data_IF_178645493710
#
_entry.id   IF_178645493710
#
_cell.length_a   1.000
_cell.length_b   1.000
_cell.length_c   1.000
_cell.angle_alpha   90.00
_cell.angle_beta   90.00
_cell.angle_gamma   90.00
#
_symmetry.space_group_name_H-M   'P 1'
#
loop_
_entity.id
_entity.type
_entity.pdbx_description
1 polymer ?
#
# COMPACT_ATOMS: atom_id res chain seq x y z
N UNK A 1 -77.33 1.14 -10.33
CA UNK A 1 -78.64 1.14 -9.36
C UNK A 1 -78.64 0.62 -8.57
N UNK A 2 -78.90 0.96 -6.63
CA UNK A 2 -79.38 0.62 -5.58
C UNK A 2 -78.81 -0.77 -5.15
N UNK A 3 -78.26 -0.86 -3.94
CA UNK A 3 -78.95 -0.44 -2.64
C UNK A 3 -77.91 -0.90 -1.44
N UNK A 4 -78.00 -0.16 -1.03
CA UNK A 4 -78.07 -0.53 1.03
C UNK A 4 -77.44 -1.85 1.63
N UNK A 5 -76.82 -1.99 3.15
CA UNK A 5 -76.56 -1.48 4.12
C UNK A 5 -75.27 -2.35 4.82
N UNK A 6 -75.25 -1.27 5.43
CA UNK A 6 -73.86 -1.91 6.79
C UNK A 6 -74.78 -2.45 8.21
N UNK A 7 -73.57 -3.19 8.60
CA UNK A 7 -73.69 -3.69 10.63
C UNK A 7 -72.27 -3.75 10.85
N UNK A 8 -71.81 -3.09 11.85
CA UNK A 8 -70.84 -3.20 13.10
C UNK A 8 -70.22 -3.97 13.65
N UNK A 9 -69.20 -3.90 14.00
CA UNK A 9 -68.77 -3.55 15.25
C UNK A 9 -67.94 -4.88 16.04
N UNK A 10 -66.74 -5.33 16.29
CA UNK A 10 -65.86 -6.47 17.06
C UNK A 10 -64.72 -5.83 17.29
N UNK A 11 -64.51 -5.01 17.95
CA UNK A 11 -63.20 -4.77 18.55
C UNK A 11 -62.73 -5.79 19.79
N UNK A 12 -61.42 -6.64 19.50
CA UNK A 12 -61.05 -7.38 20.26
C UNK A 12 -59.63 -7.22 20.20
N UNK A 13 -59.49 -6.49 21.94
CA UNK A 13 -57.95 -6.24 22.47
C UNK A 13 -56.92 -7.61 22.47
N UNK A 14 -55.97 -7.45 21.64
CA UNK A 14 -55.45 -8.75 22.53
C UNK A 14 -54.36 -8.32 23.80
N UNK A 15 -54.10 -8.69 24.93
CA UNK A 15 -53.13 -8.89 25.80
C UNK A 15 -51.73 -8.66 25.36
N UNK A 16 -50.93 -8.16 26.12
CA UNK A 16 -49.21 -7.82 26.03
C UNK A 16 -49.09 -8.68 27.26
N UNK A 17 -48.79 -9.97 26.87
CA UNK A 17 -47.97 -10.62 28.10
C UNK A 17 -46.07 -10.35 28.52
N UNK A 18 -46.17 -9.19 29.56
CA UNK A 18 -45.15 -9.17 29.71
C UNK A 18 -44.10 -10.21 30.55
N UNK A 19 -43.27 -10.68 29.91
CA UNK A 19 -42.07 -11.39 30.63
C UNK A 19 -41.38 -10.89 31.19
N UNK A 20 -41.29 -10.42 32.21
CA UNK A 20 -39.96 -10.00 33.22
C UNK A 20 -39.54 -11.57 34.06
N UNK A 21 -38.14 -11.73 34.39
CA UNK A 21 -37.35 -12.37 35.12
C UNK A 21 -36.66 -13.85 35.26
N UNK A 22 -35.39 -13.49 34.38
CA UNK A 22 -34.32 -14.74 34.72
C UNK A 22 -32.95 -14.26 33.92
N UNK A 23 -32.86 -13.63 35.34
CA UNK A 23 -31.32 -12.84 34.74
C UNK A 23 -30.14 -14.07 35.18
N UNK A 24 -29.76 -14.64 34.25
CA UNK A 24 -28.42 -15.56 34.48
C UNK A 24 -27.44 -15.64 33.01
N UNK A 25 -26.97 -14.10 32.72
CA UNK A 25 -26.48 -13.88 31.53
C UNK A 25 -25.21 -15.23 31.93
N UNK A 26 -25.35 -16.28 31.53
CA UNK A 26 -24.44 -17.73 31.54
C UNK A 26 -22.94 -16.87 30.93
N UNK A 27 -21.95 -17.04 31.23
CA UNK A 27 -20.17 -16.51 30.94
C UNK A 27 -20.28 -17.12 29.97
N UNK A 28 -20.84 -16.70 28.50
CA UNK A 28 -20.60 -16.60 27.30
C UNK A 28 -18.84 -15.79 27.06
N UNK A 29 -18.25 -16.18 26.95
CA UNK A 29 -16.90 -15.59 26.96
C UNK A 29 -17.24 -14.29 25.57
N UNK A 30 -16.84 -13.31 25.97
CA UNK A 30 -16.85 -12.01 25.34
C UNK A 30 -16.02 -12.99 24.04
N UNK A 31 -16.63 -12.99 22.88
CA UNK A 31 -15.31 -13.56 21.98
C UNK A 31 -14.54 -12.12 21.46
N UNK A 32 -13.54 -12.39 21.86
CA UNK A 32 -12.40 -11.16 22.01
C UNK A 32 -12.25 -10.94 20.73
N UNK A 33 -12.57 -9.40 20.36
CA UNK A 33 -12.99 -9.16 18.44
C UNK A 33 -11.47 -8.83 18.39
N UNK A 34 -10.67 -9.88 17.98
CA UNK A 34 -9.45 -9.86 17.01
C UNK A 34 -9.06 -8.57 16.43
N UNK A 35 -7.86 -7.31 17.31
CA UNK A 35 -7.73 -6.43 16.93
C UNK A 35 -7.43 -6.44 15.61
N UNK A 36 -8.41 -5.27 14.58
CA UNK A 36 -8.06 -4.86 13.04
C UNK A 36 -7.28 -3.69 13.07
N UNK A 37 -6.62 -3.77 11.84
CA UNK A 37 -6.06 -2.59 11.24
C UNK A 37 -6.08 -2.22 9.89
N UNK A 38 -6.10 -1.06 9.46
CA UNK A 38 -6.49 -0.39 8.42
C UNK A 38 -5.06 0.13 7.78
N UNK A 39 -4.68 -0.57 7.13
CA UNK A 39 -3.16 0.22 6.55
C UNK A 39 -3.47 0.16 5.01
N UNK A 40 -2.80 1.48 5.13
CA UNK A 40 -2.78 2.61 3.71
C UNK A 40 -0.97 2.36 3.20
N UNK A 41 -1.10 1.59 2.48
CA UNK A 41 0.60 1.14 2.08
C UNK A 41 0.57 1.48 0.62
N UNK A 42 2.08 2.26 0.33
CA UNK A 42 2.58 2.24 -1.02
C UNK A 42 2.49 0.84 -1.94
N UNK A 43 2.35 1.35 -3.10
CA UNK A 43 1.90 0.23 -3.95
C UNK A 43 2.79 -1.31 -4.20
N UNK A 44 4.52 -0.56 -4.00
CA UNK A 44 5.68 -1.58 -3.70
C UNK A 44 5.79 -2.64 -2.83
N UNK A 45 5.42 -2.30 -1.58
CA UNK A 45 5.13 -3.11 -0.57
C UNK A 45 3.98 -3.71 -0.68
N UNK A 46 3.29 -4.25 -1.53
CA UNK A 46 2.09 -5.20 -1.81
C UNK A 46 2.62 -6.46 -1.56
N UNK A 47 3.53 -7.26 -1.86
CA UNK A 47 4.22 -8.57 -2.12
C UNK A 47 4.23 -8.51 -1.33
N UNK A 48 5.71 -7.91 0.24
CA UNK A 48 5.35 -8.42 1.57
C UNK A 48 4.71 -8.26 2.62
N UNK A 49 3.81 -6.85 2.46
CA UNK A 49 2.49 -6.83 3.10
C UNK A 49 2.11 -8.03 3.37
N UNK A 50 1.17 -8.17 1.94
CA UNK A 50 0.41 -9.72 2.03
C UNK A 50 0.92 -10.61 2.85
N UNK A 51 1.69 -10.91 2.73
CA UNK A 51 2.72 -12.03 3.49
C UNK A 51 2.94 -11.96 4.97
N UNK A 52 3.13 -10.59 5.38
CA UNK A 52 3.51 -10.37 6.42
C UNK A 52 1.70 -10.19 7.08
N UNK A 53 0.82 -9.76 6.39
CA UNK A 53 -0.68 -9.67 6.87
C UNK A 53 -1.10 -11.15 6.92
N UNK A 54 -1.00 -12.24 6.07
CA UNK A 54 -0.83 -13.44 6.62
C UNK A 54 -0.27 -13.88 7.89
N UNK A 55 1.63 -14.05 8.39
CA UNK A 55 1.95 -14.38 9.28
C UNK A 55 0.97 -13.30 10.57
N UNK A 56 0.06 -12.57 10.72
CA UNK A 56 -0.60 -12.13 11.41
C UNK A 56 -1.73 -12.76 11.99
N UNK A 57 -2.42 -13.19 10.93
CA UNK A 57 -3.81 -13.68 10.43
C UNK A 57 -3.40 -15.14 12.16
N UNK A 58 -4.09 -14.78 13.92
CA UNK A 58 -4.22 -15.24 14.68
C UNK A 58 -4.45 -14.11 15.84
N UNK A 59 -3.60 -12.99 15.33
CA UNK A 59 -3.28 -11.76 16.55
C UNK A 59 -3.66 -10.88 15.87
N UNK A 60 -3.85 -10.04 14.61
CA UNK A 60 -4.53 -8.59 14.37
C UNK A 60 -5.05 -8.76 13.12
N UNK A 61 -5.55 -8.68 12.90
CA UNK A 61 -6.66 -8.64 11.36
C UNK A 61 -6.45 -7.50 10.46
N UNK A 62 -5.35 -7.81 9.15
CA UNK A 62 -4.90 -6.59 8.73
C UNK A 62 -5.46 -6.69 7.45
N UNK A 63 -6.04 -5.07 6.96
CA UNK A 63 -6.63 -5.28 6.02
C UNK A 63 -5.71 -3.82 5.83
N UNK A 64 -5.53 -4.05 4.19
CA UNK A 64 -4.92 -2.92 3.15
C UNK A 64 -5.38 -2.49 1.75
N UNK A 65 -5.02 -1.20 2.02
CA UNK A 65 -5.50 -0.05 0.94
C UNK A 65 -3.99 -0.03 0.29
N UNK A 66 -4.13 -0.15 -0.98
CA UNK A 66 -2.14 -0.21 -2.25
C UNK A 66 -2.88 0.84 -2.85
N UNK A 67 -1.77 1.92 -3.23
CA UNK A 67 -1.72 2.90 -3.93
C UNK A 67 -0.36 3.38 -4.12
N UNK A 68 0.37 4.84 -5.15
CA UNK A 68 0.67 5.51 -4.92
C UNK A 68 0.96 6.58 -3.67
N UNK A 69 1.79 6.20 -2.98
CA UNK A 69 2.25 7.32 -1.54
C UNK A 69 1.98 8.93 -1.78
N UNK A 70 1.88 9.44 -2.88
CA UNK A 70 1.47 10.83 -3.45
C UNK A 70 -0.47 10.55 -3.07
N UNK A 71 -1.45 10.02 -3.48
CA UNK A 71 -2.84 9.23 -3.53
C UNK A 71 -3.20 8.55 -2.23
N UNK A 72 -2.56 8.03 -1.38
CA UNK A 72 -2.64 7.61 -0.07
C UNK A 72 -2.60 9.01 1.11
N UNK A 73 -1.82 9.86 0.90
CA UNK A 73 -1.30 11.05 1.44
C UNK A 73 -2.28 12.06 0.91
N UNK A 74 -3.14 11.87 -0.19
CA UNK A 74 -3.66 13.06 -0.27
C UNK A 74 -5.37 12.52 -0.03
N UNK A 75 -5.37 10.82 -0.12
CA UNK A 75 -6.64 10.49 1.30
C UNK A 75 -6.95 10.87 2.16
N UNK A 76 -5.38 10.61 3.34
CA UNK A 76 -5.57 10.68 4.26
C UNK A 76 -5.28 11.91 4.61
N UNK A 77 -5.26 13.01 4.53
CA UNK A 77 -5.59 14.51 4.24
C UNK A 77 -6.91 15.00 4.28
N UNK A 78 -7.53 14.04 3.29
CA UNK A 78 -8.97 14.64 2.78
C UNK A 78 -10.09 13.62 3.73
N UNK A 79 -9.45 13.00 5.14
CA UNK A 79 -10.08 12.24 6.43
C UNK A 79 -10.54 10.90 5.83
N UNK A 80 -9.76 10.18 5.08
CA UNK A 80 -9.60 8.66 4.36
C UNK A 80 -9.49 7.95 5.78
N UNK A 81 -10.40 6.92 6.37
CA UNK A 81 -10.59 6.54 7.39
C UNK A 81 -9.26 5.10 7.35
N UNK A 82 -8.07 5.17 8.09
CA UNK A 82 -6.58 4.51 8.26
C UNK A 82 -6.14 4.40 9.41
N UNK A 83 -5.81 3.34 10.44
CA UNK A 83 -4.61 3.40 11.27
C UNK A 83 -3.41 3.23 11.09
N UNK A 84 -3.01 2.82 10.18
CA UNK A 84 -1.19 3.12 9.41
C UNK A 84 -1.25 3.33 8.27
N UNK A 85 -0.11 4.18 8.50
CA UNK A 85 0.19 4.48 7.00
C UNK A 85 1.89 4.32 6.92
N UNK A 86 2.12 3.42 5.66
CA UNK A 86 3.81 3.35 5.10
C UNK A 86 3.72 3.94 3.60
N UNK A 87 4.75 4.81 3.74
CA UNK A 87 4.86 5.45 2.26
C UNK A 87 6.68 4.90 1.97
N UNK A 88 6.86 5.17 0.25
CA UNK A 88 8.12 5.09 0.25
C UNK A 88 8.85 6.19 -0.37
N UNK A 89 8.26 7.00 0.54
CA UNK A 89 9.75 8.26 0.39
C UNK A 89 9.70 8.95 2.49
N UNK A 90 9.88 9.70 2.59
CA UNK A 90 10.00 10.45 3.77
C UNK A 90 8.98 11.69 3.43
N UNK A 91 9.26 12.21 2.13
CA UNK A 91 8.39 13.61 2.06
C UNK A 91 7.04 13.45 2.34
N UNK A 92 6.35 12.38 1.79
CA UNK A 92 5.20 12.09 1.72
C UNK A 92 5.01 12.07 3.35
N UNK A 93 5.39 11.12 3.96
CA UNK A 93 5.53 10.92 5.49
C UNK A 93 5.20 12.68 5.75
N UNK A 94 6.35 12.75 5.84
CA UNK A 94 6.57 14.29 6.24
C UNK A 94 5.62 15.50 5.69
N UNK A 95 5.02 14.98 5.30
CA UNK A 95 3.24 15.76 4.08
C UNK A 95 2.56 15.70 5.85
N UNK A 96 2.01 14.36 6.13
CA UNK A 96 0.95 13.92 7.40
C UNK A 96 1.62 14.46 8.74
N UNK A 97 2.40 14.42 9.11
CA UNK A 97 3.63 14.98 10.44
C UNK A 97 2.77 16.30 10.57
N UNK A 98 3.36 17.20 9.21
CA UNK A 98 3.82 18.52 9.45
C UNK A 98 1.79 18.97 9.49
N UNK A 99 1.15 18.49 9.05
CA UNK A 99 -0.25 18.92 8.81
C UNK A 99 -1.01 18.15 10.40
N UNK A 100 0.01 17.49 11.16
CA UNK A 100 -0.47 16.76 13.05
C UNK A 100 -1.38 15.87 12.69
N UNK A 101 -0.92 15.16 11.63
CA UNK A 101 -2.12 13.67 11.11
C UNK A 101 -1.40 12.72 11.40
N UNK A 102 -0.11 12.74 12.32
CA UNK A 102 0.44 11.26 12.30
C UNK A 102 0.69 11.51 14.27
N UNK A 103 0.84 10.14 14.73
CA UNK A 103 1.06 10.19 15.94
C UNK A 103 2.58 9.95 16.10
N UNK A 104 3.24 11.07 17.16
CA UNK A 104 4.49 10.39 17.20
C UNK A 104 5.83 10.63 16.42
N UNK A 105 6.80 9.85 15.78
CA UNK A 105 7.87 9.82 15.08
C UNK A 105 7.49 9.05 14.11
N UNK A 106 7.55 8.85 12.72
CA UNK A 106 7.69 7.96 12.15
C UNK A 106 8.92 7.23 12.01
N UNK A 107 9.21 5.49 11.68
CA UNK A 107 9.78 5.42 11.46
C UNK A 107 10.48 4.24 10.47
N UNK A 108 11.47 4.59 10.15
CA UNK A 108 11.94 3.93 8.84
C UNK A 108 12.23 2.28 9.01
N UNK A 109 11.62 1.62 8.30
CA UNK A 109 11.44 0.21 8.47
C UNK A 109 12.15 -0.45 7.25
N UNK A 110 12.28 0.06 6.27
CA UNK A 110 13.41 -0.41 5.31
C UNK A 110 13.55 0.73 4.27
N UNK A 111 14.79 0.07 3.64
CA UNK A 111 15.36 0.91 2.52
C UNK A 111 15.26 -0.15 1.08
N UNK A 112 15.25 0.98 -0.10
CA UNK A 112 15.04 -0.03 -1.49
C UNK A 112 15.70 0.88 -2.20
N UNK A 113 16.00 0.13 -3.58
CA UNK A 113 17.05 0.95 -4.10
C UNK A 113 16.21 0.67 -5.90
N UNK A 114 16.54 1.74 -6.87
CA UNK A 114 15.96 1.78 -7.91
C UNK A 114 16.63 0.45 -9.10
N UNK A 115 15.98 -0.06 -10.21
CA UNK A 115 16.35 -0.60 -11.03
C UNK A 115 15.59 -0.97 -12.25
N UNK A 116 16.49 -1.14 -13.54
CA UNK A 116 15.51 -0.42 -14.67
C UNK A 116 14.67 -2.08 -14.89
N UNK A 117 13.68 -2.16 -14.37
CA UNK A 117 12.60 -3.13 -15.19
C UNK A 117 12.98 -3.41 -17.44
N UNK A 118 12.91 -5.02 -17.34
CA UNK A 118 13.14 -4.93 -18.84
C UNK A 118 12.31 -6.50 -19.23
N UNK A 119 12.07 -6.34 -20.28
CA UNK A 119 11.26 -7.76 -20.97
C UNK A 119 12.29 -8.93 -20.30
N UNK A 120 11.53 -9.92 -20.40
CA UNK A 120 12.67 -11.34 -19.92
C UNK A 120 13.41 -11.78 -21.11
N UNK A 121 14.89 -11.64 -20.87
CA UNK A 121 15.80 -11.83 -22.15
C UNK A 121 16.27 -10.43 -22.55
N UNK A 122 15.91 -9.44 -21.80
CA UNK A 122 16.27 -7.81 -22.37
C UNK A 122 16.23 -8.07 -23.64
N UNK A 123 15.74 -8.19 -24.89
CA UNK A 123 14.97 -8.36 -26.29
C UNK A 123 16.09 -7.06 -26.44
N UNK A 124 15.75 -6.05 -26.12
CA UNK A 124 16.23 -4.38 -26.70
C UNK A 124 18.23 -4.25 -26.29
N UNK A 125 18.40 -5.32 -24.98
CA UNK A 125 20.03 -4.83 -25.09
C UNK A 125 20.34 -3.66 -23.98
N UNK A 126 18.99 -3.78 -23.40
CA UNK A 126 19.68 -2.68 -22.59
C UNK A 126 20.23 -2.65 -21.22
N UNK A 127 21.75 -2.34 -20.94
CA UNK A 127 22.57 -2.61 -19.92
C UNK A 127 22.66 -1.41 -19.16
N UNK A 128 21.57 -0.07 -18.87
CA UNK A 128 22.01 0.94 -18.42
C UNK A 128 21.03 2.31 -17.88
N UNK A 129 21.16 2.88 -17.72
CA UNK A 129 20.33 4.43 -17.32
C UNK A 129 20.37 4.94 -19.01
N UNK A 130 21.62 5.29 -19.33
CA UNK A 130 22.19 5.78 -21.00
C UNK A 130 21.31 5.20 -22.15
N UNK A 131 21.27 3.89 -22.24
CA UNK A 131 20.33 3.12 -23.08
C UNK A 131 18.77 3.73 -22.79
N UNK A 132 18.29 4.29 -21.92
CA UNK A 132 17.02 4.58 -21.90
C UNK A 132 16.92 5.69 -22.84
N UNK A 133 17.55 6.48 -23.18
CA UNK A 133 17.84 7.42 -24.43
C UNK A 133 17.96 6.88 -25.64
N UNK A 134 17.50 6.19 -25.73
CA UNK A 134 17.73 5.72 -27.67
C UNK A 134 16.51 5.71 -28.23
N UNK A 135 16.57 5.94 -29.72
CA UNK A 135 15.37 6.16 -30.40
C UNK A 135 14.65 5.13 -30.53
N UNK A 136 13.25 4.54 -30.45
CA UNK A 136 12.45 3.97 -31.25
C UNK A 136 12.26 2.90 -29.78
N UNK A 137 12.79 3.45 -28.59
CA UNK A 137 12.22 2.43 -27.01
C UNK A 137 10.92 3.00 -26.60
N UNK A 138 10.41 2.47 -26.10
CA UNK A 138 9.23 3.21 -25.66
C UNK A 138 9.77 2.76 -24.32
N UNK A 139 9.20 3.58 -23.09
CA UNK A 139 9.78 3.82 -21.43
C UNK A 139 8.75 4.14 -21.10
N UNK A 140 8.55 3.75 -19.46
CA UNK A 140 7.36 4.00 -18.92
C UNK A 140 7.72 4.39 -18.06
N UNK A 141 7.56 5.22 -17.05
CA UNK A 141 8.32 5.92 -15.79
C UNK A 141 6.77 5.67 -14.69
N UNK A 142 7.12 6.09 -13.47
CA UNK A 142 6.24 6.76 -12.25
C UNK A 142 6.22 8.00 -12.84
N UNK A 143 4.83 8.76 -12.72
CA UNK A 143 4.88 9.87 -12.63
C UNK A 143 5.81 10.91 -11.35
N UNK A 144 6.29 11.39 -11.39
CA UNK A 144 6.70 12.52 -10.85
C UNK A 144 6.38 13.10 -9.34
N UNK A 145 5.07 13.27 -8.89
CA UNK A 145 4.36 12.90 -7.18
C UNK A 145 4.67 11.23 -6.74
N UNK A 146 4.93 10.60 -7.55
CA UNK A 146 4.84 9.34 -7.18
C UNK A 146 6.22 8.93 -6.90
N UNK A 147 6.94 8.66 -5.66
CA UNK A 147 7.75 7.99 -5.21
C UNK A 147 9.04 7.51 -5.89
N UNK A 148 8.71 6.96 -6.74
CA UNK A 148 9.32 6.28 -7.49
C UNK A 148 9.74 6.57 -8.92
N UNK A 149 8.83 7.67 -9.62
CA UNK A 149 8.97 8.75 -10.45
C UNK A 149 9.60 9.61 -9.91
N UNK A 150 9.53 10.39 -8.82
CA UNK A 150 10.63 11.02 -8.00
C UNK A 150 12.04 10.69 -8.17
N UNK A 151 12.34 9.09 -7.51
CA UNK A 151 13.24 8.89 -7.66
C UNK A 151 14.15 8.47 -8.84
N UNK A 152 13.34 8.11 -9.81
CA UNK A 152 13.82 7.56 -11.23
C UNK A 152 14.36 9.23 -12.09
N UNK A 153 13.77 9.97 -11.60
CA UNK A 153 14.48 11.33 -12.31
C UNK A 153 15.47 11.92 -11.36
N UNK A 154 15.53 11.60 -10.48
CA UNK A 154 16.54 11.70 -9.73
C UNK A 154 17.77 11.31 -10.29
N UNK A 155 17.70 10.02 -10.30
CA UNK A 155 18.50 8.86 -11.02
C UNK A 155 18.95 9.29 -12.35
N UNK A 156 18.62 9.72 -13.28
CA UNK A 156 18.73 9.89 -14.43
C UNK A 156 19.24 11.20 -14.14
N UNK A 157 19.00 12.26 -13.53
CA UNK A 157 19.45 13.63 -13.71
C UNK A 157 21.13 13.49 -13.67
N UNK A 158 21.18 12.52 -12.68
CA UNK A 158 22.68 12.06 -11.75
C UNK A 158 23.26 11.12 -13.00
N UNK A 159 22.54 10.60 -13.69
CA UNK A 159 23.14 9.64 -15.00
C UNK A 159 23.24 11.18 -16.54
N UNK A 160 23.12 12.12 -15.87
CA UNK A 160 23.16 12.98 -16.95
C UNK A 160 22.44 12.33 -18.04
N UNK A 161 20.81 11.84 -18.04
CA UNK A 161 20.10 10.91 -19.01
C UNK A 161 18.94 12.07 -18.92
N UNK A 162 18.54 12.09 -20.70
CA UNK A 162 17.13 12.48 -20.82
C UNK A 162 16.36 11.39 -21.34
N UNK A 163 15.17 11.48 -20.65
CA UNK A 163 14.31 10.30 -20.97
C UNK A 163 12.95 11.04 -21.53
N UNK A 164 12.51 10.58 -22.48
CA UNK A 164 10.98 11.13 -22.61
C UNK A 164 10.33 9.78 -22.84
N UNK A 165 9.23 9.83 -21.90
CA UNK A 165 8.11 8.58 -21.55
C UNK A 165 7.38 8.61 -22.06
N UNK A 166 7.01 7.47 -22.59
CA UNK A 166 5.46 7.81 -23.11
C UNK A 166 4.33 7.35 -22.67
N UNK A 167 4.55 7.11 -21.35
CA UNK A 167 3.44 7.28 -20.23
C UNK A 167 4.02 7.03 -18.92
N UNK A 168 3.18 7.97 -17.57
CA UNK A 168 3.63 8.58 -16.90
C UNK A 168 2.49 7.50 -15.58
N UNK A 169 3.10 6.68 -14.95
CA UNK A 169 1.99 5.77 -14.14
C UNK A 169 1.90 5.98 -12.77
N UNK A 170 0.19 6.23 -11.86
CA UNK A 170 0.60 7.00 -10.82
C UNK A 170 0.57 5.74 -9.65
N UNK A 171 1.30 4.49 -10.20
CA UNK A 171 1.81 3.98 -9.00
C UNK A 171 2.61 2.80 -9.35
N UNK A 172 4.25 2.62 -9.15
CA UNK A 172 5.38 1.78 -9.67
C UNK A 172 5.02 0.42 -10.37
N UNK A 173 3.49 0.22 -9.35
CA UNK A 173 3.28 -1.32 -10.10
C UNK A 173 2.60 -1.74 -11.11
N UNK A 174 2.35 -0.38 -11.85
CA UNK A 174 1.96 -0.24 -12.97
C UNK A 174 3.07 -0.36 -13.83
N UNK A 175 3.47 0.24 -14.00
CA UNK A 175 5.17 0.58 -14.84
C UNK A 175 5.80 -0.59 -15.08
N UNK A 176 5.95 -1.70 -13.74
CA UNK A 176 5.97 -3.22 -13.57
C UNK A 176 5.65 -4.15 -14.53
N UNK A 177 3.76 -3.97 -14.59
CA UNK A 177 3.02 -4.31 -15.46
C UNK A 177 2.93 -4.32 -16.86
N UNK A 178 3.05 -2.94 -17.17
CA UNK A 178 3.38 -2.70 -18.83
C UNK A 178 4.67 -3.27 -18.95
N UNK A 179 6.01 -3.11 -18.43
CA UNK A 179 7.01 -4.13 -19.26
C UNK A 179 7.42 -5.18 -19.03
N UNK A 180 6.09 -6.21 -18.10
CA UNK A 180 6.01 -7.92 -17.92
C UNK A 180 4.43 -8.18 -19.14
N UNK A 181 3.94 -7.20 -19.46
CA UNK A 181 3.09 -7.58 -20.68
C UNK A 181 3.86 -7.03 -22.18
N UNK A 182 4.79 -6.73 -21.86
CA UNK A 182 5.07 -6.12 -23.39
C UNK A 182 4.77 -4.98 -23.59
N UNK A 183 4.17 -4.12 -23.33
CA UNK A 183 3.55 -2.71 -23.55
C UNK A 183 4.68 -1.84 -23.83
N UNK A 184 6.00 -1.74 -23.08
CA UNK A 184 7.29 -1.05 -22.41
C UNK A 184 8.35 -1.46 -22.25
N UNK A 185 8.96 -1.19 -23.34
CA UNK A 185 10.43 -1.65 -23.52
C UNK A 185 11.57 -1.93 -22.40
N UNK A 186 11.03 -1.14 -20.78
CA UNK A 186 11.71 -0.86 -20.48
C UNK A 186 10.56 0.84 -19.27
N UNK A 187 10.80 -0.13 -17.87
CA UNK A 187 10.86 1.29 -16.66
C UNK A 187 11.81 1.26 -15.72
N UNK A 188 11.77 2.28 -15.26
CA UNK A 188 12.40 2.06 -13.73
C UNK A 188 11.48 1.89 -12.36
N UNK A 189 11.95 1.39 -12.08
CA UNK A 189 11.05 0.73 -10.81
C UNK A 189 12.49 0.24 -9.67
N UNK A 190 11.56 -0.86 -8.14
CA UNK A 190 12.41 -0.43 -7.51
C UNK A 190 13.23 -2.40 -7.41
N UNK A 191 13.77 -2.86 -6.80
CA UNK A 191 14.76 -3.72 -6.62
C UNK A 191 13.56 -4.52 -6.09
N UNK A 192 12.78 -4.37 -5.31
CA UNK A 192 11.83 -5.28 -4.62
C UNK A 192 10.56 -5.80 -5.48
N UNK A 193 10.37 -4.84 -6.77
CA UNK A 193 9.57 -5.27 -7.76
C UNK A 193 9.66 -6.07 -8.66
N UNK A 194 11.18 -5.98 -8.70
CA UNK A 194 11.92 -7.25 -9.65
C UNK A 194 11.40 -8.29 -9.21
N UNK A 195 12.29 -8.64 -7.81
CA UNK A 195 12.30 -9.84 -7.35
C UNK A 195 11.01 -10.20 -7.18
N UNK A 196 9.99 -9.49 -6.66
CA UNK A 196 8.69 -10.53 -6.17
C UNK A 196 7.48 -10.65 -7.30
N UNK A 197 8.25 -10.08 -8.69
CA UNK A 197 7.51 -9.96 -9.72
C UNK A 197 7.64 -11.24 -10.33
N UNK A 198 8.89 -12.03 -10.64
CA UNK A 198 9.49 -13.09 -11.55
C UNK A 198 8.77 -13.17 -12.99
N UNK A 199 8.47 -12.13 -13.33
CA UNK A 199 7.74 -11.53 -14.76
C UNK A 199 8.99 -10.59 -15.83
N UNK A 200 9.48 -10.72 -15.21
CA UNK A 200 10.92 -9.26 -15.61
C UNK A 200 12.12 -9.55 -15.50
N UNK A 201 13.06 -9.04 -16.28
CA UNK A 201 14.65 -9.01 -15.77
C UNK A 201 14.53 -7.72 -15.09
N UNK A 202 15.66 -7.64 -14.15
CA UNK A 202 16.25 -6.63 -13.64
C UNK A 202 17.73 -5.84 -14.11
N UNK A 203 17.89 -5.08 -14.66
CA UNK A 203 19.28 -4.08 -14.88
C UNK A 203 19.70 -3.09 -13.82
N UNK A 204 20.28 -3.62 -13.14
CA UNK A 204 21.01 -2.55 -11.82
C UNK A 204 21.60 -1.47 -12.20
N UNK A 205 20.90 -0.59 -11.91
CA UNK A 205 21.61 0.98 -11.65
C UNK A 205 22.77 1.03 -11.11
N UNK A 206 24.05 1.57 -11.48
CA UNK A 206 25.44 1.67 -10.73
C UNK A 206 24.86 2.80 -9.20
N UNK A 207 26.22 2.50 -8.01
CA UNK A 207 25.51 3.25 -7.03
C UNK A 207 25.58 4.98 -7.02
N UNK A 208 26.92 5.42 -8.14
CA UNK A 208 26.65 6.71 -8.21
C UNK A 208 24.84 7.21 -8.90
N UNK A 209 24.94 6.36 -9.64
CA UNK A 209 23.09 6.79 -10.43
C UNK A 209 22.03 6.62 -9.56
N UNK A 210 22.33 5.34 -9.06
CA UNK A 210 21.14 5.52 -8.21
C UNK A 210 20.77 6.31 -7.24
N UNK A 211 19.65 6.52 -6.21
CA UNK A 211 18.72 6.78 -5.52
C UNK A 211 18.19 5.82 -4.31
N UNK A 212 18.95 5.96 -3.09
CA UNK A 212 18.09 4.89 -1.80
C UNK A 212 17.22 5.84 -1.32
N UNK A 213 15.85 4.77 -1.68
CA UNK A 213 14.66 5.36 -0.63
C UNK A 213 13.89 4.54 0.20
N UNK A 214 14.12 5.66 1.15
CA UNK A 214 13.34 5.05 2.22
C UNK A 214 12.22 4.83 2.79
N UNK A 215 11.41 3.97 3.47
CA UNK A 215 10.03 3.54 3.56
C UNK A 215 10.24 3.97 5.18
N UNK A 216 9.30 4.90 5.57
CA UNK A 216 8.72 4.79 6.79
C UNK A 216 7.24 4.61 6.88
N UNK A 217 6.85 4.52 8.45
CA UNK A 217 5.78 3.96 8.40
C UNK A 217 5.23 4.44 10.06
N UNK A 218 4.02 4.81 9.80
CA UNK A 218 3.78 5.45 10.96
C UNK A 218 1.89 5.26 11.40
N UNK A 219 2.01 5.78 12.88
CA UNK A 219 0.50 5.52 13.37
C UNK A 219 -0.14 6.79 12.70
N UNK A 220 -1.72 6.95 12.35
CA UNK A 220 -2.42 7.64 11.96
C UNK A 220 -3.20 8.25 13.32
N UNK A 221 -3.51 9.66 13.50
CA UNK A 221 -4.27 9.93 14.91
C UNK A 221 -5.76 10.05 14.34
N UNK A 222 -5.99 9.74 13.47
CA UNK A 222 -7.25 8.92 13.30
C UNK A 222 -7.37 7.36 13.46
N UNK A 223 -6.67 6.39 13.89
CA UNK A 223 -7.01 5.50 13.88
C UNK A 223 -8.09 5.03 14.54
N UNK A 224 -8.64 4.24 14.60
CA UNK A 224 -9.85 3.47 15.08
C UNK A 224 -9.58 2.13 16.13
N UNK A 225 -8.64 1.58 15.69
CA UNK A 225 -8.03 0.85 16.00
C UNK A 225 -6.61 0.87 16.52
N UNK A 226 -5.78 1.52 17.56
CA UNK A 226 -4.49 1.45 17.76
C UNK A 226 -3.76 0.61 18.26
N UNK A 227 -4.59 -0.27 19.10
CA UNK A 227 -4.21 -1.92 19.82
C UNK A 227 -3.33 -2.39 18.19
N UNK A 228 -4.34 -2.69 17.25
CA UNK A 228 -4.12 -3.29 15.83
C UNK A 228 -3.10 -2.63 15.08
N UNK A 229 -2.93 -1.57 14.81
CA UNK A 229 -2.21 -0.62 14.33
C UNK A 229 -0.49 -0.66 14.75
N UNK A 230 -0.32 -0.71 16.00
CA UNK A 230 0.74 -0.61 16.86
C UNK A 230 1.36 -2.19 17.02
N UNK A 231 0.33 -2.91 16.87
CA UNK A 231 0.72 -4.80 16.54
C UNK A 231 1.26 -5.16 15.26
N UNK A 232 0.91 -4.34 14.03
CA UNK A 232 1.08 -4.58 13.14
C UNK A 232 2.78 -3.70 12.95
N UNK A 233 2.81 -2.46 13.53
CA UNK A 233 4.14 -1.82 12.94
C UNK A 233 5.11 -2.52 13.94
N UNK A 234 5.06 -3.33 15.33
CA UNK A 234 5.58 -4.03 15.83
C UNK A 234 5.90 -5.35 14.95
N UNK A 235 4.98 -5.78 14.88
CA UNK A 235 5.53 -7.20 13.60
C UNK A 235 6.51 -6.87 12.33
N UNK A 236 6.35 -5.72 11.58
CA UNK A 236 6.86 -5.38 10.53
C UNK A 236 8.71 -5.15 11.22
N UNK A 237 8.44 -4.57 12.07
CA UNK A 237 9.88 -3.99 12.85
C UNK A 237 10.73 -5.06 13.89
N UNK A 238 9.56 -6.19 13.72
CA UNK A 238 10.51 -7.42 14.50
C UNK A 238 11.39 -8.17 13.37
N UNK A 239 12.23 -9.26 14.01
CA UNK A 239 13.26 -10.39 13.08
C UNK A 239 12.00 -11.10 12.00
N UNK A 240 11.23 -11.52 12.22
CA UNK A 240 10.10 -12.21 11.21
C UNK A 240 9.80 -10.99 10.54
N UNK A 241 9.31 -10.15 10.52
CA UNK A 241 8.62 -9.24 9.74
C UNK A 241 10.17 -8.48 8.51
N UNK A 242 11.09 -8.11 9.61
CA UNK A 242 12.36 -7.85 8.67
C UNK A 242 12.83 -9.08 7.53
N UNK A 243 12.62 -10.40 7.65
CA UNK A 243 13.22 -11.42 7.36
C UNK A 243 12.16 -11.59 6.22
N UNK A 244 11.03 -11.44 6.14
CA UNK A 244 9.96 -11.14 4.68
C UNK A 244 10.23 -10.08 3.74
N UNK A 245 11.01 -8.74 4.61
CA UNK A 245 11.14 -7.47 4.31
C UNK A 245 12.26 -8.13 2.95
N UNK A 246 13.26 -8.57 3.31
CA UNK A 246 14.61 -8.74 3.53
C UNK A 246 14.30 -10.06 1.96
N UNK A 247 13.82 -10.89 2.35
CA UNK A 247 12.74 -11.88 1.40
C UNK A 247 12.24 -11.43 0.22
N UNK A 248 11.53 -10.37 0.03
CA UNK A 248 10.94 -9.47 -0.77
C UNK A 248 11.72 -8.20 -1.86
N UNK A 249 13.44 -8.71 -1.46
CA UNK A 249 14.04 -7.49 -1.89
C UNK A 249 14.65 -6.25 -1.28
N UNK A 250 13.79 -6.04 0.01
CA UNK A 250 13.98 -4.99 0.70
C UNK A 250 15.34 -4.74 1.29
N UNK A 251 16.32 -3.36 1.39
CA UNK A 251 17.32 -3.41 2.39
C UNK A 251 16.84 -3.37 3.85
N UNK A 252 17.70 -3.98 4.65
CA UNK A 252 17.39 -3.80 6.29
C UNK A 252 18.06 -2.11 7.12
N UNK A 253 17.39 -1.93 7.59
CA UNK A 253 17.53 -0.49 8.33
C UNK A 253 18.57 -0.57 9.21
#
# INVERSE_FOLDING_TARGET
>A
MTKFAAFILGLAILPVVAACGGNSCGDMPCAQRMPSATIFAASSLKPAFDKIGAQLDGGVRATFNYAGSQTLTSQIQQGAQADVFASADTSHMKTLQDAGLIVGTPRVFAHNRLEIAVERGNPKGIHGLADLARPGLVIVLADPSVPAGKYAQQALAKAGVNVKPASLELQVTAVLTKVALGEADAGIVYVSDIVTSGKVDGIAIPDDQNVIADYPIALLKAAQNEDGAQRFISFLLSAPGQYILFGAGFQTV
#
